data_IF_257500351538
#
_entry.id   IF_257500351538
#
_cell.length_a   1.000
_cell.length_b   1.000
_cell.length_c   1.000
_cell.angle_alpha   90.00
_cell.angle_beta   90.00
_cell.angle_gamma   90.00
#
_symmetry.space_group_name_H-M   'P 1'
#
loop_
_entity.id
_entity.type
_entity.pdbx_description
1 polymer ?
#
# COMPACT_ATOMS: atom_id res chain seq x y z
N UNK A 1 -9.25 8.11 5.43
CA UNK A 1 -10.67 7.33 5.29
C UNK A 1 -10.43 7.05 3.93
N UNK A 2 -10.58 5.84 3.62
CA UNK A 2 -10.78 5.28 1.81
C UNK A 2 -12.62 4.98 1.80
N UNK A 3 -12.81 5.30 0.66
CA UNK A 3 -13.95 4.90 0.12
C UNK A 3 -14.31 4.56 -1.21
N UNK A 4 -15.23 4.24 -1.84
CA UNK A 4 -15.93 3.54 -2.78
C UNK A 4 -15.71 5.02 -3.99
N UNK A 5 -15.45 5.08 -4.96
CA UNK A 5 -15.98 6.06 -6.31
C UNK A 5 -17.18 5.82 -6.79
N UNK A 6 -17.89 6.23 -7.45
CA UNK A 6 -18.93 6.39 -8.61
C UNK A 6 -18.12 5.20 -9.77
N UNK A 7 -17.02 5.29 -9.65
CA UNK A 7 -16.50 4.96 -10.67
C UNK A 7 -15.94 2.93 -10.30
N UNK A 8 -16.27 2.52 -9.29
CA UNK A 8 -15.49 1.49 -8.40
C UNK A 8 -14.17 1.46 -7.85
N UNK A 9 -13.50 2.70 -7.85
CA UNK A 9 -12.67 3.31 -7.53
C UNK A 9 -12.28 3.68 -5.92
N UNK A 10 -11.36 3.51 -5.94
CA UNK A 10 -10.88 4.03 -3.99
C UNK A 10 -10.76 5.61 -3.94
N UNK A 11 -11.29 6.29 -3.25
CA UNK A 11 -10.78 7.57 -2.82
C UNK A 11 -10.54 8.09 -1.64
N UNK A 12 -9.34 8.68 -1.06
CA UNK A 12 -8.96 8.98 0.21
C UNK A 12 -9.18 10.20 0.46
N UNK A 13 -9.89 9.99 1.35
CA UNK A 13 -10.98 11.06 2.21
C UNK A 13 -9.54 12.24 3.32
N UNK A 14 -8.64 11.89 3.19
CA UNK A 14 -7.61 12.38 4.49
C UNK A 14 -6.31 11.98 3.73
N UNK A 15 -5.31 12.53 4.41
CA UNK A 15 -3.36 12.11 4.45
C UNK A 15 -3.33 11.02 5.55
N UNK A 16 -2.00 10.62 5.73
CA UNK A 16 -1.24 9.65 6.96
C UNK A 16 0.27 10.01 6.54
N UNK A 17 0.49 10.53 7.62
CA UNK A 17 2.27 10.12 7.58
C UNK A 17 2.92 8.89 7.39
N UNK A 18 2.69 8.19 7.58
CA UNK A 18 2.90 6.53 7.04
C UNK A 18 2.59 5.61 6.41
N UNK A 19 1.75 6.34 5.61
CA UNK A 19 1.13 5.42 4.14
C UNK A 19 0.64 6.78 2.66
N UNK A 20 1.01 6.12 2.00
CA UNK A 20 1.34 7.26 0.74
C UNK A 20 0.41 5.96 -0.69
N UNK A 21 -0.59 6.08 -1.36
CA UNK A 21 -1.25 5.47 -2.26
C UNK A 21 0.36 5.46 -3.44
N UNK A 22 -0.27 4.16 -3.70
CA UNK A 22 0.91 3.65 -4.51
C UNK A 22 -0.04 4.13 -5.93
N UNK A 23 0.83 5.08 -6.96
CA UNK A 23 0.49 5.43 -8.09
C UNK A 23 0.71 4.78 -9.54
N UNK A 24 1.26 3.90 -9.04
CA UNK A 24 2.50 2.73 -10.02
C UNK A 24 2.92 1.41 -9.20
N UNK A 25 2.56 0.32 -9.77
CA UNK A 25 3.23 -1.27 -9.23
C UNK A 25 3.65 -2.00 -10.22
N UNK A 26 4.69 -2.37 -10.21
CA UNK A 26 5.66 -3.34 -11.68
C UNK A 26 6.35 -4.31 -11.01
N UNK A 27 5.94 -5.66 -10.94
CA UNK A 27 6.97 -6.85 -10.45
C UNK A 27 8.29 -6.88 -11.91
N UNK A 28 9.25 -6.21 -11.49
CA UNK A 28 10.46 -6.43 -12.45
C UNK A 28 11.24 -7.06 -12.57
N UNK A 29 11.43 -7.75 -11.58
CA UNK A 29 12.18 -9.66 -11.50
C UNK A 29 11.69 -10.38 -11.04
N UNK A 30 11.64 -11.72 -11.31
CA UNK A 30 11.17 -13.29 -11.15
C UNK A 30 12.33 -14.14 -11.07
N UNK A 31 12.95 -14.58 -10.31
CA UNK A 31 14.63 -15.32 -9.84
C UNK A 31 13.97 -16.68 -10.16
N UNK A 32 14.92 -17.36 -10.68
CA UNK A 32 14.38 -18.84 -10.70
C UNK A 32 14.08 -19.43 -9.39
N UNK A 33 13.29 -20.65 -9.13
CA UNK A 33 13.67 -21.36 -7.83
C UNK A 33 14.97 -21.88 -7.55
N UNK A 34 15.24 -22.26 -5.98
CA UNK A 34 16.61 -22.68 -5.50
C UNK A 34 16.47 -24.84 -6.13
N UNK A 35 17.43 -25.08 -5.82
CA UNK A 35 17.52 -26.50 -6.07
C UNK A 35 16.67 -27.22 -4.88
N UNK A 36 15.28 -27.71 -5.07
CA UNK A 36 14.58 -28.12 -4.57
C UNK A 36 13.31 -27.58 -3.99
N UNK A 37 12.84 -26.12 -4.07
CA UNK A 37 12.33 -25.43 -3.90
C UNK A 37 11.37 -25.28 -5.06
N UNK A 38 9.86 -24.78 -5.06
CA UNK A 38 8.77 -24.65 -5.77
C UNK A 38 8.47 -23.41 -6.23
N UNK A 39 9.27 -22.47 -5.14
CA UNK A 39 8.53 -20.72 -5.24
C UNK A 39 10.07 -19.82 -5.66
N UNK A 40 9.30 -19.43 -6.58
CA UNK A 40 10.90 -18.34 -6.61
C UNK A 40 11.87 -17.66 -5.91
N UNK A 41 13.22 -17.55 -6.32
CA UNK A 41 14.17 -17.52 -4.95
C UNK A 41 14.16 -16.44 -4.23
N UNK A 42 13.63 -15.25 -5.48
CA UNK A 42 13.06 -13.79 -5.30
C UNK A 42 12.53 -13.27 -6.40
N UNK A 43 12.01 -11.92 -6.10
CA UNK A 43 10.85 -11.24 -6.41
C UNK A 43 11.15 -10.07 -5.94
N UNK A 44 11.21 -9.19 -7.27
CA UNK A 44 11.51 -7.61 -7.20
C UNK A 44 10.17 -7.30 -8.01
N UNK A 45 10.04 -5.71 -7.27
CA UNK A 45 8.84 -4.79 -8.00
C UNK A 45 9.34 -3.36 -7.47
N UNK A 46 9.09 -2.74 -8.93
CA UNK A 46 9.24 -1.20 -8.57
C UNK A 46 7.62 -0.32 -7.89
N UNK A 47 8.17 0.58 -7.24
CA UNK A 47 7.06 0.57 -6.36
C UNK A 47 6.89 2.32 -6.24
N UNK A 48 6.15 2.98 -7.31
CA UNK A 48 6.05 4.71 -6.97
C UNK A 48 4.77 5.08 -6.23
N UNK A 49 5.64 6.26 -5.52
CA UNK A 49 4.52 6.67 -4.79
C UNK A 49 4.61 8.38 -5.22
N UNK A 50 3.34 9.45 -5.19
CA UNK A 50 3.54 11.04 -5.40
C UNK A 50 3.74 11.59 -4.05
N UNK A 51 4.98 12.17 -3.80
CA UNK A 51 4.86 12.91 -2.32
C UNK A 51 5.47 14.46 -2.32
N UNK A 52 3.49 14.37 -2.59
CA UNK A 52 3.26 15.88 -2.29
C UNK A 52 2.58 16.10 -1.04
N UNK A 53 3.63 16.13 -0.26
CA UNK A 53 3.18 16.00 1.16
C UNK A 53 4.19 17.29 2.17
N UNK A 54 3.53 17.38 3.22
CA UNK A 54 4.89 18.37 4.14
C UNK A 54 6.53 18.11 3.89
N UNK A 55 7.60 19.06 3.71
CA UNK A 55 8.64 18.73 3.71
C UNK A 55 9.51 18.20 4.64
N UNK A 56 9.13 17.65 5.66
CA UNK A 56 9.24 17.03 6.91
C UNK A 56 9.12 15.53 6.50
N UNK A 57 7.44 15.43 5.86
CA UNK A 57 7.24 13.81 6.11
C UNK A 57 7.71 13.42 4.66
N UNK A 58 8.04 13.98 3.46
CA UNK A 58 8.81 14.10 2.60
C UNK A 58 10.24 13.52 2.73
N UNK A 59 11.08 14.12 3.43
CA UNK A 59 12.11 13.73 3.94
C UNK A 59 12.36 12.13 4.38
N UNK A 60 11.35 12.56 5.25
CA UNK A 60 10.72 10.60 5.90
C UNK A 60 10.98 9.09 4.93
N UNK A 61 10.09 9.95 4.53
CA UNK A 61 9.89 9.10 2.89
C UNK A 61 11.11 8.59 1.95
N UNK A 62 11.35 9.86 1.35
CA UNK A 62 13.05 9.86 0.95
C UNK A 62 14.19 9.21 1.30
N UNK A 63 14.00 9.44 2.83
CA UNK A 63 15.30 8.86 4.19
C UNK A 63 14.85 6.88 4.01
N UNK A 64 14.03 6.46 3.81
CA UNK A 64 14.12 5.04 3.61
C UNK A 64 15.39 4.07 3.20
N UNK A 65 15.69 3.42 3.74
CA UNK A 65 17.09 2.89 3.96
C UNK A 65 17.10 1.59 3.04
N UNK A 66 18.18 0.75 2.90
CA UNK A 66 18.04 -0.60 2.28
C UNK A 66 17.71 -1.33 3.59
N UNK A 67 17.00 -2.36 3.02
CA UNK A 67 16.73 -3.35 4.54
C UNK A 67 15.21 -2.86 5.24
N UNK A 68 14.82 -1.45 5.30
CA UNK A 68 13.59 -1.94 5.80
C UNK A 68 12.30 -2.03 5.24
N UNK A 69 11.32 -2.24 5.94
CA UNK A 69 10.19 -3.15 6.02
C UNK A 69 9.23 -2.23 5.84
N UNK A 70 8.02 -2.42 4.29
CA UNK A 70 7.10 -1.78 4.15
C UNK A 70 6.22 -2.88 3.81
N UNK A 71 4.85 -2.53 3.98
CA UNK A 71 3.77 -2.94 3.84
C UNK A 71 2.91 -2.51 2.45
N UNK A 72 2.55 -3.31 1.49
CA UNK A 72 2.00 -3.04 0.25
C UNK A 72 0.58 -3.87 0.75
N UNK A 73 -0.83 -2.44 0.71
CA UNK A 73 -1.74 -2.75 1.57
C UNK A 73 -3.00 -2.06 -0.25
N UNK A 74 -3.66 -3.68 -0.35
CA UNK A 74 -5.00 -3.33 -1.41
C UNK A 74 -6.65 -2.98 -0.42
N UNK A 75 -6.70 -2.03 -1.07
CA UNK A 75 -8.03 -1.76 -0.42
C UNK A 75 -9.64 -1.67 -1.07
N UNK A 76 -10.44 -2.00 -0.83
CA UNK A 76 -11.40 -1.96 -2.05
C UNK A 76 -12.97 -1.84 -0.49
N UNK A 77 -13.31 -0.37 -0.50
CA UNK A 77 -14.25 0.20 -0.13
C UNK A 77 -15.35 -0.21 -0.68
N UNK A 78 -16.61 -0.39 0.17
CA UNK A 78 -17.97 -0.55 -0.22
C UNK A 78 -18.86 0.93 0.52
N UNK A 79 -18.38 1.62 1.38
CA UNK A 79 -18.52 2.82 2.02
C UNK A 79 -18.38 3.90 0.69
N UNK A 80 -19.72 4.92 0.70
CA UNK A 80 -19.60 6.18 0.28
C UNK A 80 -18.63 7.32 1.07
N UNK A 81 -18.39 8.60 0.32
CA UNK A 81 -17.55 9.08 1.30
C UNK A 81 -18.14 9.84 2.09
N UNK A 82 -20.04 10.14 2.13
CA UNK A 82 -20.53 10.10 3.58
C UNK A 82 -20.21 9.66 4.76
N UNK A 83 -19.67 8.31 4.80
CA UNK A 83 -19.59 7.72 5.78
C UNK A 83 -18.59 7.39 6.78
N UNK A 84 -19.13 7.53 8.02
CA UNK A 84 -18.26 8.38 9.25
C UNK A 84 -17.39 6.82 9.57
N UNK A 85 -16.04 6.63 9.79
CA UNK A 85 -15.28 5.92 10.36
C UNK A 85 -15.43 5.94 11.84
N UNK A 86 -15.88 4.40 12.59
CA UNK A 86 -16.44 4.13 14.06
C UNK A 86 -15.26 3.47 14.41
N UNK A 87 -14.22 3.44 14.93
CA UNK A 87 -12.91 3.04 15.84
C UNK A 87 -13.59 1.85 17.04
N UNK A 88 -15.05 1.61 17.12
CA UNK A 88 -15.47 0.83 17.51
C UNK A 88 -15.64 -0.51 17.21
N UNK A 89 -16.08 -0.39 15.50
CA UNK A 89 -16.45 -1.26 14.44
C UNK A 89 -15.34 -1.85 14.16
N UNK A 90 -15.55 -3.45 13.66
CA UNK A 90 -14.44 -3.79 12.67
C UNK A 90 -13.92 -2.95 11.33
N UNK A 91 -12.52 -2.78 12.03
CA UNK A 91 -11.86 -2.63 11.14
C UNK A 91 -11.75 -2.83 9.48
N UNK A 92 -11.55 -4.05 9.41
CA UNK A 92 -12.00 -4.57 7.71
C UNK A 92 -12.61 -4.12 7.31
N UNK A 93 -14.32 -4.76 7.14
CA UNK A 93 -15.10 -4.14 6.46
C UNK A 93 -15.64 -2.70 6.18
N UNK A 94 -14.96 -1.48 7.17
CA UNK A 94 -14.82 -0.25 7.22
C UNK A 94 -14.23 0.06 5.72
N UNK A 95 -12.86 -0.22 6.10
CA UNK A 95 -11.42 0.42 5.15
C UNK A 95 -11.77 -0.58 3.60
N UNK A 96 -12.71 -1.51 3.99
CA UNK A 96 -12.28 -2.82 2.76
C UNK A 96 -11.23 -3.65 2.33
N UNK A 97 -9.88 -3.61 3.57
CA UNK A 97 -9.02 -4.25 3.66
C UNK A 97 -9.03 -5.37 2.91
N UNK A 98 -8.30 -5.91 1.93
CA UNK A 98 -8.51 -7.15 0.89
C UNK A 98 -7.18 -7.59 1.08
N UNK A 99 -5.89 -7.05 0.84
CA UNK A 99 -4.35 -7.68 0.60
C UNK A 99 -3.38 -6.63 1.66
N UNK A 100 -2.40 -7.94 2.15
CA UNK A 100 -1.78 -7.10 2.98
C UNK A 100 -0.61 -7.82 2.16
N UNK A 101 0.99 -6.69 2.20
CA UNK A 101 1.79 -7.83 1.38
C UNK A 101 3.12 -7.11 2.32
N UNK A 102 4.12 -8.06 2.89
CA UNK A 102 5.61 -7.35 3.18
C UNK A 102 6.32 -7.13 1.54
N UNK A 103 6.92 -6.33 1.93
CA UNK A 103 7.98 -5.88 1.40
C UNK A 103 9.25 -5.28 2.17
N UNK A 104 10.69 -5.47 1.54
CA UNK A 104 11.88 -4.81 1.73
C UNK A 104 12.35 -4.37 0.55
N UNK A 105 12.87 -3.00 1.28
CA UNK A 105 13.61 -1.96 0.02
C UNK A 105 14.86 -2.49 -0.39
N UNK A 106 15.10 -2.81 -1.31
CA UNK A 106 16.89 -2.81 -1.83
C UNK A 106 17.53 -2.05 -1.63
#
# INVERSE_FOLDING_TARGET
PAHSSEEGGCLFGGWARMAQPISEFNVVEVSKPLVGESHPSQVRADVTVSLSVRPEIKAEWEGLRKHDVAFLITLRPTVPMSHKYNHKEPFIPQVGLTYVRGCKSL
#
